data_IF_125196375378
#
_entry.id   IF_125196375378
#
_cell.length_a   1.000
_cell.length_b   1.000
_cell.length_c   1.000
_cell.angle_alpha   90.00
_cell.angle_beta   90.00
_cell.angle_gamma   90.00
#
_symmetry.space_group_name_H-M   'P 1'
#
loop_
_entity.id
_entity.type
_entity.pdbx_description
1 polymer ?
#
# COMPACT_ATOMS: atom_id res chain seq x y z
N UNK A 1 -11.37 5.59 -26.01
CA UNK A 1 -10.51 6.16 -26.69
C UNK A 1 -11.04 6.87 -27.83
N UNK A 2 -11.16 8.15 -27.57
CA UNK A 2 -12.39 8.74 -28.67
C UNK A 2 -11.66 10.21 -29.46
N UNK A 3 -10.62 10.27 -29.25
CA UNK A 3 -10.32 11.66 -29.76
C UNK A 3 -9.81 11.35 -31.29
N UNK A 4 -10.17 10.13 -32.24
CA UNK A 4 -10.30 10.22 -33.74
C UNK A 4 -9.53 10.57 -34.20
N UNK A 5 -8.36 11.05 -33.68
CA UNK A 5 -6.75 11.61 -33.92
C UNK A 5 -6.26 10.85 -35.13
N UNK A 6 -6.11 10.75 -35.92
CA UNK A 6 -4.55 10.26 -36.77
C UNK A 6 -3.54 10.05 -36.05
N UNK A 7 -3.08 8.96 -35.50
CA UNK A 7 -1.60 8.63 -35.08
C UNK A 7 -0.45 9.18 -35.93
N UNK A 8 0.67 9.50 -35.37
CA UNK A 8 1.41 10.75 -36.20
C UNK A 8 2.10 9.26 -37.03
N UNK A 9 2.62 7.99 -36.48
CA UNK A 9 2.89 6.93 -37.54
C UNK A 9 2.39 6.61 -38.83
N UNK A 10 0.96 7.00 -38.89
CA UNK A 10 -0.06 6.06 -39.85
C UNK A 10 -0.11 7.53 -40.87
N UNK A 11 0.45 7.35 -42.81
CA UNK A 11 0.34 8.46 -43.58
C UNK A 11 -1.04 8.35 -43.57
N UNK A 12 -1.58 10.00 -43.85
CA UNK A 12 -3.04 10.74 -44.21
C UNK A 12 -3.75 9.92 -44.90
N UNK A 13 -3.25 9.68 -45.92
CA UNK A 13 -3.86 8.56 -47.20
C UNK A 13 -4.50 7.45 -46.69
N UNK A 14 -3.51 6.45 -45.84
CA UNK A 14 -3.72 5.22 -45.10
C UNK A 14 -4.90 5.43 -44.35
N UNK A 15 -4.64 6.29 -43.41
CA UNK A 15 -5.39 6.76 -41.84
C UNK A 15 -7.04 6.95 -42.59
N UNK A 16 -7.46 7.50 -43.90
CA UNK A 16 -8.76 7.73 -44.66
C UNK A 16 -8.87 6.59 -44.87
N UNK A 17 -8.64 6.36 -45.80
CA UNK A 17 -8.98 4.47 -45.55
C UNK A 17 -9.23 3.22 -44.87
N UNK A 18 -8.38 3.76 -43.85
CA UNK A 18 -9.12 2.79 -42.70
C UNK A 18 -9.89 3.41 -42.09
N UNK A 19 -10.20 4.52 -41.96
CA UNK A 19 -11.06 4.87 -41.02
C UNK A 19 -13.07 5.35 -42.33
N UNK A 20 -12.77 4.96 -43.41
CA UNK A 20 -13.66 4.75 -44.26
C UNK A 20 -14.05 2.99 -44.06
N UNK A 21 -12.86 2.32 -44.03
CA UNK A 21 -13.32 0.96 -44.07
C UNK A 21 -14.05 0.69 -42.56
N UNK A 22 -13.28 1.26 -41.32
CA UNK A 22 -13.89 0.98 -39.89
C UNK A 22 -15.21 1.27 -39.80
N UNK A 23 -15.58 2.45 -40.56
CA UNK A 23 -17.07 3.21 -40.88
C UNK A 23 -18.20 2.30 -41.62
N UNK A 24 -17.68 1.04 -42.33
CA UNK A 24 -18.63 0.40 -43.02
C UNK A 24 -19.55 -1.04 -42.32
N UNK A 25 -20.34 -0.90 -42.47
CA UNK A 25 -21.30 -2.05 -41.47
C UNK A 25 -20.32 -3.44 -41.33
N UNK A 26 -19.90 -3.79 -42.59
CA UNK A 26 -19.10 -5.36 -42.38
C UNK A 26 -18.04 -5.15 -41.14
N UNK A 27 -17.09 -3.91 -41.23
CA UNK A 27 -16.61 -3.58 -39.77
C UNK A 27 -17.22 -3.37 -38.79
N UNK A 28 -18.22 -2.80 -38.57
CA UNK A 28 -19.19 -2.83 -37.06
C UNK A 28 -19.89 -4.56 -37.05
N UNK A 29 -19.84 -4.69 -37.23
CA UNK A 29 -20.99 -6.06 -37.67
C UNK A 29 -19.67 -7.15 -36.70
N UNK A 30 -18.05 -7.37 -37.58
CA UNK A 30 -17.22 -8.47 -36.73
C UNK A 30 -16.84 -7.49 -35.42
N UNK A 31 -16.58 -6.14 -35.77
CA UNK A 31 -16.34 -5.69 -34.53
C UNK A 31 -16.98 -6.11 -33.54
N UNK A 32 -18.58 -5.98 -33.16
CA UNK A 32 -19.81 -6.02 -32.56
C UNK A 32 -19.26 -7.91 -32.00
N UNK A 33 -19.68 -8.34 -33.30
CA UNK A 33 -19.39 -10.10 -32.77
C UNK A 33 -18.36 -10.33 -31.79
N UNK A 34 -17.10 -9.70 -32.23
CA UNK A 34 -15.88 -10.07 -31.38
C UNK A 34 -16.23 -9.72 -30.12
N UNK A 35 -16.49 -7.96 -29.98
CA UNK A 35 -17.03 -7.67 -28.53
C UNK A 35 -18.12 -8.28 -27.83
N UNK A 36 -18.94 -9.27 -28.14
CA UNK A 36 -19.63 -10.23 -27.81
C UNK A 36 -19.14 -11.47 -27.60
N UNK A 37 -18.29 -11.91 -28.41
CA UNK A 37 -17.13 -12.99 -28.20
C UNK A 37 -15.99 -12.58 -27.28
N UNK A 38 -15.58 -11.77 -26.62
CA UNK A 38 -15.03 -11.16 -25.87
C UNK A 38 -16.03 -11.05 -23.86
N UNK A 39 -17.17 -10.36 -24.72
CA UNK A 39 -17.77 -10.63 -23.27
C UNK A 39 -18.28 -11.78 -22.71
N UNK A 40 -18.39 -13.08 -23.87
CA UNK A 40 -19.14 -13.85 -23.59
C UNK A 40 -18.17 -14.98 -22.45
N UNK A 41 -19.13 -15.20 -21.76
CA UNK A 41 -18.11 -16.70 -20.26
C UNK A 41 -17.90 -17.72 -21.73
N UNK A 42 -18.42 -17.80 -22.70
CA UNK A 42 -17.75 -18.99 -23.69
C UNK A 42 -16.81 -18.56 -24.40
N UNK A 43 -15.66 -18.74 -24.19
CA UNK A 43 -14.18 -18.67 -24.93
C UNK A 43 -13.46 -17.60 -25.22
N UNK A 44 -12.40 -17.39 -24.35
CA UNK A 44 -11.42 -16.39 -25.27
C UNK A 44 -10.32 -16.66 -23.41
N UNK A 45 -9.12 -17.05 -24.05
CA UNK A 45 -8.04 -17.08 -22.91
C UNK A 45 -7.55 -17.97 -21.92
N UNK A 46 -7.46 -18.38 -22.00
CA UNK A 46 -6.82 -19.71 -20.56
C UNK A 46 -6.28 -18.49 -19.41
N UNK A 47 -5.77 -17.43 -19.69
CA UNK A 47 -4.68 -16.79 -18.62
C UNK A 47 -5.92 -15.65 -18.45
N UNK A 48 -7.50 -15.92 -18.92
CA UNK A 48 -7.88 -14.32 -18.13
C UNK A 48 -8.81 -14.84 -17.17
N UNK A 49 -8.57 -16.08 -16.08
CA UNK A 49 -9.23 -17.12 -15.09
C UNK A 49 -9.07 -15.50 -13.79
N UNK A 50 -8.05 -15.11 -13.42
CA UNK A 50 -7.85 -14.42 -12.37
C UNK A 50 -8.75 -13.21 -12.49
N UNK A 51 -9.21 -12.09 -13.48
CA UNK A 51 -9.77 -11.06 -13.55
C UNK A 51 -11.31 -11.40 -13.28
N UNK A 52 -11.83 -12.56 -13.73
CA UNK A 52 -13.15 -13.20 -13.70
C UNK A 52 -13.74 -14.00 -12.08
N UNK A 53 -13.17 -14.79 -11.74
CA UNK A 53 -13.04 -15.45 -10.65
C UNK A 53 -13.22 -14.20 -9.54
N UNK A 54 -12.51 -13.37 -9.49
CA UNK A 54 -12.70 -11.87 -8.25
C UNK A 54 -14.40 -11.34 -8.37
N UNK A 55 -14.31 -10.83 -9.76
CA UNK A 55 -16.44 -10.81 -9.88
C UNK A 55 -17.39 -11.36 -9.33
N UNK A 56 -16.67 -13.04 -9.36
CA UNK A 56 -17.57 -14.32 -9.14
C UNK A 56 -17.98 -14.12 -7.86
N UNK A 57 -16.97 -14.10 -7.38
CA UNK A 57 -16.60 -14.43 -5.62
C UNK A 57 -16.53 -13.29 -4.45
N UNK A 58 -16.21 -11.98 -5.18
CA UNK A 58 -16.37 -10.76 -4.57
C UNK A 58 -15.18 -10.08 -3.89
N UNK A 59 -14.24 -11.20 -3.60
CA UNK A 59 -13.42 -11.00 -3.07
C UNK A 59 -11.92 -11.83 -4.30
N UNK A 60 -10.91 -11.19 -3.40
CA UNK A 60 -9.84 -11.37 -4.34
C UNK A 60 -9.43 -13.29 -4.04
N UNK A 61 -9.65 -13.89 -5.77
CA UNK A 61 -9.11 -15.71 -5.59
C UNK A 61 -8.13 -16.07 -4.89
N UNK A 62 -8.27 -16.95 -4.34
CA UNK A 62 -7.03 -17.39 -3.41
C UNK A 62 -6.86 -18.48 -4.84
N UNK A 63 -5.44 -18.78 -4.81
CA UNK A 63 -4.49 -19.46 -5.92
C UNK A 63 -5.26 -21.47 -6.07
N UNK A 64 -5.37 -22.19 -5.39
CA UNK A 64 -6.18 -23.05 -5.61
C UNK A 64 -7.62 -22.91 -6.28
N UNK A 65 -8.29 -21.79 -6.07
CA UNK A 65 -9.60 -21.44 -6.56
C UNK A 65 -9.39 -21.30 -7.96
N UNK A 66 -8.58 -20.16 -8.22
CA UNK A 66 -8.22 -20.11 -10.21
C UNK A 66 -7.83 -21.45 -10.59
N UNK A 67 -6.56 -21.91 -9.94
CA UNK A 67 -6.59 -23.49 -10.51
C UNK A 67 -7.35 -24.17 -10.68
N UNK A 68 -8.40 -24.77 -9.78
CA UNK A 68 -9.35 -25.53 -9.89
C UNK A 68 -10.16 -24.90 -11.22
N UNK A 69 -10.58 -23.62 -11.55
CA UNK A 69 -11.33 -22.65 -12.77
C UNK A 69 -10.50 -23.35 -13.82
N UNK A 70 -9.70 -23.31 -14.09
CA UNK A 70 -9.28 -23.46 -15.53
C UNK A 70 -8.21 -24.90 -15.57
N UNK A 71 -8.77 -25.60 -14.49
CA UNK A 71 -7.87 -26.95 -14.97
C UNK A 71 -9.42 -28.29 -14.61
N UNK A 72 -10.49 -27.81 -14.26
CA UNK A 72 -11.98 -28.53 -14.69
C UNK A 72 -12.44 -28.06 -15.77
N UNK A 73 -12.81 -29.32 -16.53
CA UNK A 73 -13.94 -29.02 -17.49
C UNK A 73 -15.46 -28.12 -16.84
N UNK A 74 -15.21 -27.20 -17.95
CA UNK A 74 -17.10 -26.28 -17.63
C UNK A 74 -18.53 -27.87 -17.62
N UNK A 75 -19.20 -27.79 -16.66
CA UNK A 75 -20.14 -28.78 -16.90
C UNK A 75 -20.71 -28.25 -17.90
N UNK A 76 -21.60 -29.28 -18.29
CA UNK A 76 -22.73 -28.88 -19.41
C UNK A 76 -24.22 -28.71 -18.24
N UNK A 77 -24.36 -29.51 -17.16
CA UNK A 77 -25.39 -29.46 -16.73
C UNK A 77 -24.90 -28.93 -14.77
N UNK A 78 -25.43 -28.36 -14.20
CA UNK A 78 -24.59 -27.95 -12.64
C UNK A 78 -24.25 -29.32 -12.16
N UNK A 79 -25.14 -30.23 -12.10
CA UNK A 79 -25.13 -31.44 -11.59
C UNK A 79 -24.27 -32.52 -12.10
N UNK A 80 -23.45 -32.38 -13.12
CA UNK A 80 -22.13 -33.32 -13.60
C UNK A 80 -21.00 -33.14 -12.66
N UNK A 81 -20.36 -34.43 -13.04
CA UNK A 81 -19.06 -34.01 -11.79
C UNK A 81 -17.86 -33.09 -12.57
N UNK A 82 -17.39 -32.59 -11.59
CA UNK A 82 -16.11 -32.13 -11.80
C UNK A 82 -15.13 -32.86 -12.43
N UNK A 83 -15.00 -32.53 -13.89
CA UNK A 83 -13.72 -33.61 -14.90
C UNK A 83 -12.43 -32.70 -15.18
N UNK A 84 -11.55 -33.20 -14.63
CA UNK A 84 -10.59 -32.63 -14.74
C UNK A 84 -9.78 -32.90 -16.21
N UNK A 85 -9.69 -31.53 -16.51
CA UNK A 85 -8.61 -31.23 -18.25
C UNK A 85 -7.54 -32.62 -18.39
N UNK A 86 -6.91 -32.52 -17.24
CA UNK A 86 -5.42 -33.42 -17.52
C UNK A 86 -5.51 -34.03 -16.03
N UNK A 87 -5.23 -35.90 -15.76
CA UNK A 87 -4.85 -36.28 -14.72
C UNK A 87 -3.97 -35.52 -14.29
N UNK A 88 -2.88 -35.38 -14.61
CA UNK A 88 -1.57 -34.07 -13.56
C UNK A 88 -2.22 -33.49 -13.09
N UNK A 89 -3.25 -32.53 -13.44
CA UNK A 89 -4.04 -31.47 -12.78
C UNK A 89 -4.53 -31.63 -11.39
N UNK A 90 -5.64 -33.02 -12.01
CA UNK A 90 -5.96 -33.37 -10.46
C UNK A 90 -4.90 -33.97 -9.31
N UNK A 91 -3.79 -34.61 -9.80
CA UNK A 91 -2.99 -34.71 -9.17
C UNK A 91 -2.30 -33.96 -8.29
N UNK A 92 -1.87 -32.74 -9.12
CA UNK A 92 -1.42 -31.75 -8.28
C UNK A 92 -2.21 -30.69 -7.43
N UNK A 93 -3.48 -30.89 -7.59
CA UNK A 93 -4.90 -30.17 -6.81
C UNK A 93 -4.82 -31.37 -5.46
N UNK A 94 -4.77 -32.31 -5.09
CA UNK A 94 -5.18 -33.26 -4.10
C UNK A 94 -4.06 -33.42 -3.47
N UNK A 95 -2.96 -33.69 -4.45
CA UNK A 95 -1.04 -32.94 -3.30
C UNK A 95 -1.54 -32.08 -2.82
N UNK A 96 -2.02 -30.97 -3.15
CA UNK A 96 -1.98 -29.78 -2.57
C UNK A 96 -2.85 -29.58 -1.47
N UNK A 97 -3.81 -29.65 -1.34
CA UNK A 97 -4.99 -30.29 -0.44
C UNK A 97 -4.61 -31.13 1.04
N UNK A 98 -4.06 -32.42 0.01
CA UNK A 98 -3.28 -33.59 1.22
C UNK A 98 -1.92 -32.39 2.21
N UNK A 99 -1.33 -32.06 1.31
CA UNK A 99 -0.24 -31.05 1.88
C UNK A 99 -0.84 -30.55 3.08
N UNK A 100 -1.56 -29.12 2.60
CA UNK A 100 -2.96 -28.31 3.79
C UNK A 100 -3.37 -29.26 5.12
N UNK A 101 -3.97 -30.12 5.01
CA UNK A 101 -4.19 -30.85 5.85
C UNK A 101 -3.02 -31.85 6.45
N UNK A 102 -2.37 -32.35 6.10
CA UNK A 102 -1.13 -32.98 7.31
C UNK A 102 -0.39 -31.85 7.60
N UNK A 103 -0.27 -30.07 6.89
CA UNK A 103 0.15 -29.06 7.98
C UNK A 103 -0.58 -28.46 8.75
N UNK A 104 -2.13 -28.90 8.49
CA UNK A 104 -2.44 -28.54 9.73
C UNK A 104 -2.48 -29.35 10.77
N UNK A 105 -2.53 -30.51 10.29
CA UNK A 105 -1.90 -31.83 11.55
C UNK A 105 -0.71 -31.23 12.59
N UNK A 106 0.28 -31.38 11.47
CA UNK A 106 1.14 -31.04 11.76
C UNK A 106 1.83 -30.13 13.00
N UNK A 107 0.78 -28.69 12.80
CA UNK A 107 0.82 -27.33 13.63
C UNK A 107 0.16 -28.08 14.69
N UNK A 108 -1.01 -28.83 15.16
CA UNK A 108 -1.36 -29.41 16.06
C UNK A 108 -0.39 -30.84 16.64
N UNK A 109 0.24 -31.39 16.22
CA UNK A 109 0.84 -32.40 16.40
C UNK A 109 2.51 -32.23 16.72
N UNK A 110 3.08 -31.59 17.04
CA UNK A 110 4.26 -31.09 17.73
C UNK A 110 4.01 -31.09 19.13
N UNK A 111 4.97 -32.00 19.63
CA UNK A 111 5.30 -32.18 20.99
C UNK A 111 5.09 -31.01 21.91
N UNK A 112 5.70 -30.08 20.44
CA UNK A 112 5.63 -28.06 21.48
C UNK A 112 4.44 -27.76 22.17
N UNK A 113 3.24 -28.27 21.36
CA UNK A 113 1.57 -27.95 22.00
C UNK A 113 1.58 -28.76 23.23
N UNK A 114 1.96 -29.84 23.17
CA UNK A 114 1.54 -30.74 24.56
C UNK A 114 1.97 -30.47 25.88
N UNK A 115 3.29 -29.05 25.69
CA UNK A 115 4.12 -28.37 27.03
C UNK A 115 3.35 -27.33 27.76
N UNK A 116 2.87 -26.56 26.64
CA UNK A 116 2.09 -25.32 27.03
C UNK A 116 0.83 -25.22 27.74
N UNK A 117 0.66 -25.32 29.24
CA UNK A 117 0.02 -25.55 30.15
C UNK A 117 -0.42 -24.29 30.25
N UNK A 118 -2.36 -24.73 30.62
CA UNK A 118 -3.12 -23.57 30.78
C UNK A 118 -2.77 -22.36 31.31
N UNK A 119 -1.57 -22.30 32.62
CA UNK A 119 -1.22 -21.32 33.08
C UNK A 119 -0.20 -20.95 32.52
N UNK A 120 0.41 -20.99 31.65
CA UNK A 120 1.80 -20.46 30.59
C UNK A 120 0.88 -19.31 29.85
N UNK A 121 -0.66 -20.58 28.82
CA UNK A 121 -1.17 -19.50 28.04
C UNK A 121 -2.22 -18.36 28.46
N UNK A 122 -2.75 -18.44 29.79
CA UNK A 122 -3.17 -17.29 30.73
C UNK A 122 -1.88 -15.91 31.17
N UNK A 123 -0.81 -16.75 31.51
CA UNK A 123 0.41 -15.87 32.08
C UNK A 123 1.07 -15.04 30.38
N UNK A 124 1.00 -15.46 29.57
CA UNK A 124 1.17 -14.68 28.22
C UNK A 124 0.14 -14.14 27.94
N UNK A 125 -1.00 -14.55 27.71
CA UNK A 125 -2.11 -13.72 27.79
C UNK A 125 -2.18 -12.35 28.25
N UNK A 126 -1.97 -12.61 29.61
CA UNK A 126 -1.80 -11.30 30.81
C UNK A 126 -0.54 -10.17 30.81
N UNK A 127 0.32 -10.65 30.06
CA UNK A 127 1.69 -9.92 29.77
C UNK A 127 1.07 -9.27 28.60
N UNK A 128 0.46 -9.92 27.06
CA UNK A 128 -0.09 -9.20 25.83
C UNK A 128 -0.83 -7.93 26.59
N UNK A 129 -2.10 -8.27 27.66
CA UNK A 129 -3.00 -7.10 28.08
C UNK A 129 -1.80 -6.03 29.09
N UNK A 130 -0.70 -6.51 29.51
CA UNK A 130 -0.53 -5.46 30.61
C UNK A 130 0.24 -4.21 29.46
N UNK A 131 1.39 -5.26 28.53
CA UNK A 131 2.18 -4.35 27.20
C UNK A 131 1.10 -3.60 25.97
N UNK A 132 -0.22 -3.99 25.87
CA UNK A 132 -0.97 -2.94 25.10
C UNK A 132 -1.30 -2.02 26.02
N UNK A 133 -1.65 -2.18 27.88
CA UNK A 133 -2.31 -0.88 28.21
C UNK A 133 -0.66 0.36 28.76
N UNK A 134 0.24 -0.56 28.91
CA UNK A 134 1.25 0.18 29.33
C UNK A 134 1.85 0.94 27.55
N UNK A 135 1.67 0.19 26.09
CA UNK A 135 1.68 1.36 24.76
C UNK A 135 0.75 2.62 25.09
N UNK A 136 -0.66 2.26 25.21
CA UNK A 136 -1.80 2.78 25.23
C UNK A 136 -1.41 4.42 26.53
N UNK A 137 -0.41 4.16 27.38
CA UNK A 137 -0.22 4.79 28.53
C UNK A 137 0.85 5.57 27.71
N UNK A 138 1.95 5.52 27.74
CA UNK A 138 2.92 6.05 26.85
C UNK A 138 2.71 6.72 25.45
N UNK A 139 1.67 6.35 24.95
CA UNK A 139 1.42 7.26 23.92
C UNK A 139 0.86 8.38 24.24
N UNK A 140 0.06 8.16 25.11
CA UNK A 140 -0.89 9.51 25.93
C UNK A 140 0.07 10.20 26.05
N UNK A 141 1.10 9.66 27.19
CA UNK A 141 2.25 11.11 27.82
C UNK A 141 2.82 11.70 26.31
N UNK A 142 3.44 11.49 25.88
CA UNK A 142 4.17 11.95 24.57
C UNK A 142 3.79 12.58 23.68
N UNK A 143 2.05 12.29 23.76
CA UNK A 143 0.86 13.32 23.19
C UNK A 143 0.92 14.47 23.90
N UNK A 144 0.58 14.43 25.84
CA UNK A 144 0.58 15.47 26.35
C UNK A 144 1.97 15.93 26.38
N UNK A 145 2.84 15.65 26.17
CA UNK A 145 4.42 16.61 26.55
C UNK A 145 4.66 17.52 25.13
N UNK A 146 3.92 17.08 24.34
CA UNK A 146 4.11 17.34 22.73
C UNK A 146 3.72 18.98 22.96
N UNK A 147 1.77 18.45 23.28
CA UNK A 147 0.81 19.92 23.77
C UNK A 147 1.86 20.91 24.62
N UNK A 148 2.55 20.36 25.82
CA UNK A 148 3.32 21.11 26.44
C UNK A 148 4.32 22.10 26.16
N UNK A 149 5.37 21.31 25.27
CA UNK A 149 5.91 21.97 24.44
C UNK A 149 5.76 22.89 23.63
N UNK A 150 4.52 22.39 22.91
CA UNK A 150 3.96 23.41 21.85
C UNK A 150 3.31 24.75 22.75
N UNK A 151 2.58 24.62 23.24
CA UNK A 151 2.00 25.51 24.45
C UNK A 151 3.81 26.78 24.83
N UNK A 152 5.00 25.98 25.38
CA UNK A 152 5.72 26.99 26.05
C UNK A 152 6.79 27.88 24.35
N UNK A 153 6.50 26.99 23.54
CA UNK A 153 7.24 27.16 22.66
C UNK A 153 6.68 28.83 21.82
N UNK A 154 5.04 28.38 21.73
CA UNK A 154 4.65 29.49 21.33
C UNK A 154 4.39 30.93 22.16
N UNK A 155 4.45 30.62 23.85
CA UNK A 155 4.55 31.69 24.85
C UNK A 155 5.87 32.59 24.34
N UNK A 156 7.24 31.51 24.33
CA UNK A 156 8.54 32.30 24.02
C UNK A 156 8.44 33.26 22.77
N UNK A 157 7.72 32.35 21.52
CA UNK A 157 7.67 33.70 20.16
C UNK A 157 6.60 34.61 20.41
N UNK A 158 5.46 34.66 21.65
CA UNK A 158 5.28 35.67 21.72
C UNK A 158 6.42 36.48 22.24
N UNK A 159 6.66 36.29 23.69
CA UNK A 159 7.77 37.72 24.37
C UNK A 159 8.87 37.65 23.42
N UNK A 160 9.35 37.21 22.34
CA UNK A 160 9.98 37.62 21.39
C UNK A 160 9.90 38.73 20.20
N UNK A 161 8.25 38.60 20.35
CA UNK A 161 7.90 39.52 19.16
C UNK A 161 7.52 40.65 20.03
N UNK A 162 7.37 40.33 21.19
CA UNK A 162 6.78 41.98 21.94
C UNK A 162 7.91 42.88 22.09
N UNK A 163 9.06 41.90 22.68
CA UNK A 163 10.76 42.38 22.52
C UNK A 163 11.32 43.34 21.45
N UNK A 164 10.67 42.61 20.32
CA UNK A 164 10.91 43.56 18.51
C UNK A 164 10.26 44.60 18.82
N UNK A 165 9.48 45.04 19.17
CA UNK A 165 8.15 45.82 19.07
C UNK A 165 8.77 47.05 20.00
N UNK A 166 9.69 46.99 20.83
CA UNK A 166 9.93 47.97 21.92
C UNK A 166 10.63 49.26 21.32
N UNK A 167 10.53 50.32 21.15
CA UNK A 167 10.45 51.51 20.52
C UNK A 167 12.37 51.67 21.51
N UNK A 168 13.30 51.30 21.27
CA UNK A 168 14.75 52.08 21.00
C UNK A 168 14.43 53.21 21.35
N UNK A 169 14.34 54.07 22.54
CA UNK A 169 14.64 55.56 23.09
C UNK A 169 16.54 55.45 23.10
N UNK A 170 16.89 56.73 22.26
CA UNK A 170 18.26 56.96 21.81
C UNK A 170 19.18 56.83 23.41
N UNK A 171 20.27 56.92 23.05
CA UNK A 171 21.50 56.98 24.16
C UNK A 171 21.87 58.23 23.88
N UNK A 172 22.56 59.27 24.68
CA UNK A 172 22.92 60.19 25.07
C UNK A 172 24.08 60.20 24.31
N UNK A 173 25.25 61.69 23.53
CA UNK A 173 25.52 61.42 22.94
C UNK A 173 27.16 61.85 24.10
N UNK A 174 27.86 61.38 24.25
CA UNK A 174 29.38 61.60 24.89
C UNK A 174 30.53 61.69 23.80
N UNK A 175 31.13 62.97 23.38
CA UNK A 175 31.96 63.16 23.34
C UNK A 175 33.60 63.07 23.72
N UNK A 176 34.73 63.08 22.75
CA UNK A 176 36.01 63.31 23.18
C UNK A 176 36.94 61.87 23.16
N UNK A 177 37.67 61.24 22.78
CA UNK A 177 38.65 61.93 22.00
C UNK A 177 39.82 62.26 22.46
N UNK A 178 41.49 61.74 21.93
CA UNK A 178 42.50 61.73 22.06
C UNK A 178 43.06 61.06 23.49
N UNK A 179 44.61 60.47 23.91
CA UNK A 179 45.62 59.99 22.67
C UNK A 179 46.61 59.79 23.32
N UNK A 180 47.20 58.81 22.55
CA UNK A 180 48.61 57.86 23.13
C UNK A 180 49.68 58.45 23.71
N UNK A 181 50.74 57.68 24.18
CA UNK A 181 51.75 58.00 24.29
C UNK A 181 52.63 58.25 25.38
N UNK A 182 53.27 57.37 26.00
CA UNK A 182 54.67 57.73 26.16
C UNK A 182 55.99 58.22 26.55
N UNK A 183 55.85 58.79 27.79
CA UNK A 183 57.56 59.03 28.13
C UNK A 183 58.37 58.23 29.19
N UNK A 184 59.19 58.23 28.77
CA UNK A 184 60.31 57.49 29.25
C UNK A 184 61.24 58.28 30.55
N UNK A 185 61.29 57.42 31.94
CA UNK A 185 63.22 57.28 32.36
C UNK A 185 62.82 56.51 34.14
N UNK A 186 63.71 55.72 34.10
CA UNK A 186 64.16 55.15 35.35
C UNK A 186 64.51 56.13 36.68
N UNK A 187 64.54 56.27 37.66
CA UNK A 187 65.95 55.35 38.80
C UNK A 187 65.17 55.38 39.82
N UNK A 188 65.97 54.10 40.15
CA UNK A 188 65.67 53.87 41.52
C UNK A 188 66.74 54.32 42.55
N UNK A 189 66.42 53.78 43.94
CA UNK A 189 66.32 52.65 44.95
C UNK A 189 65.17 52.92 45.74
#
# INVERSE_FOLDING_TARGET
RDSGERPGWVLPHVFDELSQYWNTDKFKAISDQAKKARGSLKSGSLHTGCAKTEKELGRNPIEPEVFKKTHVRKKEIESDPDMWVEEKAERTFNDFHLRLQSGLEGIGSSRQAEALDGVQIAAMSDQIAKHTTALAESKRRRVAEQESMSKTVQQIKEQVMNLARRPTTSAPDDTDDESDEDDYVDLTP
#
